data_IF_260464077219
#
_entry.id   IF_260464077219
#
_cell.length_a   1.000
_cell.length_b   1.000
_cell.length_c   1.000
_cell.angle_alpha   90.00
_cell.angle_beta   90.00
_cell.angle_gamma   90.00
#
_symmetry.space_group_name_H-M   'P 1'
#
loop_
_entity.id
_entity.type
_entity.pdbx_description
1 polymer ?
#
# COMPACT_ATOMS: atom_id res chain seq x y z
N UNK A 1 3.40 -24.61 -15.06
CA UNK A 1 2.44 -24.67 -13.94
C UNK A 1 2.68 -23.43 -13.43
N UNK A 2 1.95 -22.20 -12.97
CA UNK A 2 2.19 -20.54 -12.03
C UNK A 2 1.79 -21.32 -11.14
N UNK A 3 2.71 -21.74 -9.99
CA UNK A 3 2.44 -21.73 -8.49
C UNK A 3 1.59 -20.29 -8.03
N UNK A 4 0.52 -20.25 -7.75
CA UNK A 4 -0.55 -19.16 -7.04
C UNK A 4 0.20 -18.95 -6.23
N UNK A 5 1.15 -17.40 -6.29
CA UNK A 5 1.41 -17.01 -4.96
C UNK A 5 0.54 -15.74 -4.38
N UNK A 6 0.11 -16.38 -2.89
CA UNK A 6 -0.84 -15.92 -2.37
C UNK A 6 0.20 -14.55 -1.45
N UNK A 7 -0.57 -13.37 -1.14
CA UNK A 7 0.32 -12.57 -0.67
C UNK A 7 -0.61 -11.82 0.98
N UNK A 8 0.01 -12.19 2.06
CA UNK A 8 -0.31 -11.64 3.13
C UNK A 8 -0.61 -10.16 3.37
N UNK A 9 -1.77 -9.01 2.79
CA UNK A 9 -1.88 -7.61 3.56
C UNK A 9 -1.71 -7.65 4.75
N UNK A 10 -1.45 -8.47 5.89
CA UNK A 10 -1.34 -7.67 7.27
C UNK A 10 0.28 -8.01 7.45
N UNK A 11 1.02 -8.23 6.45
CA UNK A 11 2.55 -7.97 7.01
C UNK A 11 2.83 -6.59 6.27
N UNK A 12 4.19 -6.01 6.60
CA UNK A 12 4.62 -5.20 6.30
C UNK A 12 4.94 -5.15 4.77
N UNK A 13 5.65 -6.46 4.39
CA UNK A 13 6.22 -6.74 2.99
C UNK A 13 4.83 -6.53 1.88
N UNK A 14 3.75 -7.50 2.62
CA UNK A 14 2.66 -7.97 1.95
C UNK A 14 2.10 -6.72 1.39
N UNK A 15 1.77 -5.33 2.72
CA UNK A 15 1.13 -4.19 2.86
C UNK A 15 1.90 -3.43 1.67
N UNK A 16 3.33 -3.38 1.81
CA UNK A 16 4.11 -2.53 0.87
C UNK A 16 4.38 -3.45 -0.85
N UNK A 17 4.00 -4.35 -0.94
CA UNK A 17 3.87 -4.78 -2.10
C UNK A 17 2.85 -4.47 -2.81
N UNK A 18 1.49 -4.76 -2.24
CA UNK A 18 0.35 -4.08 -2.45
C UNK A 18 0.53 -2.73 -3.01
N UNK A 19 0.48 -1.80 -2.06
CA UNK A 19 0.10 -0.52 -2.12
C UNK A 19 1.25 0.47 -1.95
N UNK A 20 2.60 -0.10 -2.11
CA UNK A 20 3.80 0.32 -1.98
C UNK A 20 4.15 1.15 -3.36
N UNK A 21 3.60 1.03 -4.59
CA UNK A 21 4.11 1.47 -5.69
C UNK A 21 3.02 2.60 -6.21
N UNK A 22 3.89 3.40 -6.97
CA UNK A 22 3.17 4.43 -7.75
C UNK A 22 1.59 4.19 -8.60
N UNK A 23 1.72 2.70 -8.79
CA UNK A 23 0.48 2.13 -9.91
C UNK A 23 -0.66 1.82 -8.80
N UNK A 24 0.09 1.27 -7.62
CA UNK A 24 -1.17 1.34 -6.63
C UNK A 24 -1.52 2.14 -5.74
N UNK A 25 -1.13 3.45 -5.75
CA UNK A 25 -1.29 4.78 -5.20
C UNK A 25 -2.92 5.34 -4.80
N UNK A 26 -3.84 5.07 -6.32
CA UNK A 26 -4.86 5.16 -6.43
C UNK A 26 -6.12 4.17 -5.40
N UNK A 27 -5.59 3.15 -5.71
CA UNK A 27 -6.34 2.11 -4.58
C UNK A 27 -6.17 2.34 -3.11
N UNK A 28 -4.40 2.41 -2.90
CA UNK A 28 -4.65 2.71 -1.50
C UNK A 28 -5.23 4.06 -0.93
N UNK A 29 -5.18 5.07 -1.77
CA UNK A 29 -5.71 6.32 -1.33
C UNK A 29 -7.45 5.83 -1.09
N UNK A 30 -8.06 5.25 -1.91
CA UNK A 30 -9.08 5.03 -2.10
C UNK A 30 -9.70 3.93 -0.77
N UNK A 31 -9.27 3.24 -0.70
CA UNK A 31 -9.12 2.04 0.30
C UNK A 31 -9.31 2.55 2.01
N UNK A 32 -7.93 4.12 1.87
CA UNK A 32 -7.67 4.82 3.65
C UNK A 32 -8.52 5.70 3.99
N UNK A 33 -9.34 6.44 2.80
CA UNK A 33 -10.90 6.71 2.65
C UNK A 33 -11.97 5.95 2.51
N UNK A 34 -12.00 4.88 2.47
CA UNK A 34 -12.93 4.02 3.29
C UNK A 34 -13.09 3.77 4.63
N UNK A 35 -11.86 3.72 5.13
CA UNK A 35 -11.49 3.42 6.42
C UNK A 35 -11.39 4.49 7.10
N UNK A 36 -11.00 5.56 6.99
CA UNK A 36 -10.83 6.80 8.07
C UNK A 36 -11.71 7.77 7.88
N UNK A 37 -12.51 8.33 6.74
CA UNK A 37 -12.74 9.20 6.25
C UNK A 37 -13.88 9.86 7.38
N UNK A 38 -14.66 9.40 8.16
CA UNK A 38 -15.33 9.84 9.11
C UNK A 38 -14.38 10.53 10.46
N UNK A 39 -12.65 9.93 10.81
CA UNK A 39 -12.21 9.99 11.81
C UNK A 39 -11.07 11.19 11.11
N UNK A 40 -10.42 11.00 9.85
CA UNK A 40 -9.48 11.84 9.91
C UNK A 40 -9.69 12.88 8.25
N UNK A 41 -11.10 12.70 7.47
CA UNK A 41 -11.93 13.40 6.36
C UNK A 41 -11.21 12.35 5.46
N UNK A 42 -11.27 13.20 4.21
CA UNK A 42 -11.02 12.85 2.88
C UNK A 42 -10.01 12.96 2.34
N UNK A 43 -8.86 11.98 2.22
CA UNK A 43 -7.27 12.65 1.66
C UNK A 43 -7.46 12.66 0.41
N UNK A 44 -7.30 13.76 0.36
CA UNK A 44 -7.25 14.29 -1.29
C UNK A 44 -6.16 14.13 -2.27
N UNK A 45 -4.76 14.05 -1.21
CA UNK A 45 -3.42 13.93 -2.08
C UNK A 45 -2.39 13.01 -0.55
N UNK A 46 -1.62 12.06 -1.77
CA UNK A 46 -0.49 11.48 -0.77
C UNK A 46 0.87 11.44 -1.91
N UNK A 47 1.68 11.45 -0.57
CA UNK A 47 2.83 11.69 -1.53
C UNK A 47 3.57 10.31 -0.33
N UNK A 48 4.34 9.01 -1.31
CA UNK A 48 5.60 8.33 -0.61
C UNK A 48 6.38 9.27 -0.74
N UNK A 49 7.08 8.77 1.41
CA UNK A 49 8.26 9.41 1.37
C UNK A 49 8.83 8.06 1.11
N UNK A 50 10.34 9.07 0.57
CA UNK A 50 11.27 7.67 0.71
C UNK A 50 11.90 7.30 1.71
N UNK A 51 10.95 5.81 1.58
CA UNK A 51 11.55 4.94 2.71
C UNK A 51 13.37 4.40 2.44
N UNK A 52 13.83 4.82 3.36
CA UNK A 52 15.21 4.19 3.56
C UNK A 52 15.56 2.80 3.66
N UNK A 53 14.47 2.22 3.64
CA UNK A 53 14.28 0.76 3.67
C UNK A 53 13.05 0.27 2.93
N UNK A 54 13.77 0.33 1.56
CA UNK A 54 13.13 -0.61 0.62
C UNK A 54 14.14 -1.42 0.88
N UNK A 55 13.76 -3.04 1.91
CA UNK A 55 14.58 -4.04 2.01
C UNK A 55 15.58 -4.34 0.43
N UNK A 56 16.67 -4.36 0.56
CA UNK A 56 17.50 -4.73 -0.56
C UNK A 56 16.97 -5.88 -1.00
N UNK A 57 16.40 -6.17 -2.11
CA UNK A 57 16.06 -7.82 -2.53
C UNK A 57 16.71 -8.56 -2.71
N UNK A 58 17.45 -9.73 -1.32
CA UNK A 58 18.11 -11.19 -1.43
C UNK A 58 16.90 -12.15 -1.24
#
# INVERSE_FOLDING_TARGET
MLQEKYINPFTDFGFKRLFGQEPSKAILMDFLNELLREQEGEIKSMTYLKNEHLGSGE
#
